data_IF_261021922280
#
_entry.id   IF_261021922280
#
_cell.length_a   1.000
_cell.length_b   1.000
_cell.length_c   1.000
_cell.angle_alpha   90.00
_cell.angle_beta   90.00
_cell.angle_gamma   90.00
#
_symmetry.space_group_name_H-M   'P 1'
#
loop_
_entity.id
_entity.type
_entity.pdbx_description
1 polymer ?
#
# COMPACT_ATOMS: atom_id res chain seq x y z
N UNK A 1 -9.80 2.50 -0.64
CA UNK A 1 -8.56 1.42 -0.62
C UNK A 1 -7.77 2.41 -0.62
N UNK A 2 -6.66 2.33 -0.16
CA UNK A 2 -5.48 2.80 0.04
C UNK A 2 -3.93 2.58 -1.14
N UNK A 3 -3.30 3.04 -1.87
CA UNK A 3 -1.96 2.35 -2.66
C UNK A 3 -0.97 3.46 -2.32
N UNK A 4 0.03 2.76 -1.56
CA UNK A 4 1.22 3.84 -1.34
C UNK A 4 2.22 2.85 -2.13
N UNK A 5 3.32 3.85 -2.58
CA UNK A 5 4.92 3.86 -3.36
C UNK A 5 5.79 3.91 -1.88
N UNK A 6 6.70 2.90 -1.64
CA UNK A 6 7.95 3.01 -1.02
C UNK A 6 8.73 3.36 -1.68
N UNK A 7 9.71 4.36 -1.23
CA UNK A 7 10.84 4.41 -2.15
C UNK A 7 11.98 4.39 -0.35
N UNK A 8 13.40 3.63 -1.06
CA UNK A 8 14.41 3.35 -0.41
C UNK A 8 15.26 4.71 0.54
N UNK A 9 13.98 5.40 0.98
CA UNK A 9 14.41 6.66 1.81
C UNK A 9 13.66 6.02 3.03
N UNK A 10 12.69 5.02 3.10
CA UNK A 10 11.96 4.81 4.72
C UNK A 10 12.96 3.87 5.76
N UNK A 11 14.42 3.91 6.02
CA UNK A 11 14.88 2.95 6.54
C UNK A 11 15.40 3.73 7.99
N UNK A 12 15.14 4.60 7.85
CA UNK A 12 15.11 5.17 9.24
C UNK A 12 14.09 5.12 10.64
N UNK A 13 14.42 4.63 11.92
CA UNK A 13 13.55 4.48 13.44
C UNK A 13 12.50 5.62 13.07
N UNK A 14 12.72 6.52 12.97
CA UNK A 14 11.49 7.42 12.76
C UNK A 14 10.36 7.51 11.94
N UNK A 15 10.96 6.86 9.98
CA UNK A 15 10.05 7.35 9.15
C UNK A 15 9.36 6.06 9.67
N UNK A 16 9.75 4.66 10.62
CA UNK A 16 8.80 3.36 10.53
C UNK A 16 8.01 3.93 11.40
N UNK A 17 8.11 4.36 12.54
CA UNK A 17 6.72 4.77 13.56
C UNK A 17 6.14 5.73 13.26
N UNK A 18 6.58 6.47 11.82
CA UNK A 18 5.42 7.17 10.63
C UNK A 18 4.26 6.54 10.49
N UNK A 19 5.23 5.55 9.69
CA UNK A 19 4.20 4.77 8.46
C UNK A 19 3.50 3.71 9.65
N UNK A 20 3.83 3.07 10.64
CA UNK A 20 3.01 2.38 11.60
C UNK A 20 1.87 3.24 12.01
N UNK A 21 1.88 4.44 12.56
CA UNK A 21 0.90 5.07 12.94
C UNK A 21 -0.52 5.93 11.96
N UNK A 22 0.42 5.52 10.55
CA UNK A 22 -0.34 6.43 9.43
C UNK A 22 -1.25 5.20 9.19
N UNK A 23 -0.60 3.75 8.59
CA UNK A 23 -1.11 2.50 8.53
C UNK A 23 -2.02 2.07 9.58
N UNK A 24 -2.26 2.51 10.98
CA UNK A 24 -2.89 2.34 11.87
C UNK A 24 -4.72 3.24 11.73
N UNK A 25 -3.99 4.10 11.30
CA UNK A 25 -4.89 5.67 11.15
C UNK A 25 -5.78 5.24 9.77
N UNK A 26 -5.04 4.92 9.45
CA UNK A 26 -5.83 4.10 8.03
C UNK A 26 -6.72 3.37 8.18
N UNK A 27 -6.61 2.29 8.63
CA UNK A 27 -6.89 0.51 9.17
C UNK A 27 -8.51 1.12 9.78
N UNK A 28 -8.29 2.20 10.91
CA UNK A 28 -9.30 2.74 11.90
C UNK A 28 -10.81 2.93 10.81
N UNK A 29 -10.05 3.88 9.83
CA UNK A 29 -11.05 4.24 8.67
C UNK A 29 -12.04 3.22 8.09
N UNK A 30 -11.33 2.25 8.27
CA UNK A 30 -12.01 1.17 7.20
C UNK A 30 -11.27 1.04 6.20
N UNK A 31 -10.59 1.82 5.49
CA UNK A 31 -9.54 1.63 4.88
C UNK A 31 -8.24 1.11 4.62
N UNK A 32 -8.47 0.01 3.77
CA UNK A 32 -7.02 -0.95 3.40
C UNK A 32 -5.86 0.00 2.92
N UNK A 33 -4.37 -0.87 2.90
CA UNK A 33 -3.95 0.29 2.29
C UNK A 33 -2.82 -1.04 1.98
N UNK A 34 -2.90 -1.11 0.43
CA UNK A 34 -1.51 -1.90 -0.43
C UNK A 34 -0.46 -0.68 -0.38
N UNK A 35 0.84 -1.60 -0.07
CA UNK A 35 2.14 -1.09 -0.66
C UNK A 35 2.99 -1.85 -1.14
N UNK A 36 3.50 -0.91 -1.86
CA UNK A 36 4.56 -1.50 -3.29
C UNK A 36 6.15 -0.57 -3.06
N UNK A 37 6.44 -1.38 -3.35
CA UNK A 37 8.13 -0.71 -3.64
C UNK A 37 8.66 -0.33 -4.95
N UNK A 38 8.90 0.53 -5.25
CA UNK A 38 9.84 0.98 -6.63
C UNK A 38 10.21 0.25 -7.35
N UNK A 39 10.96 -0.86 -6.90
CA UNK A 39 11.59 -2.18 -7.77
C UNK A 39 9.69 -2.83 -8.50
N UNK A 40 9.08 -3.05 -7.63
CA UNK A 40 7.68 -3.63 -8.21
C UNK A 40 6.88 -3.18 -9.17
N UNK A 41 6.79 -1.93 -8.89
CA UNK A 41 6.22 -0.79 -9.68
C UNK A 41 7.43 -0.93 -11.35
N UNK A 42 8.34 -0.83 -10.80
CA UNK A 42 9.13 -0.42 -12.30
C UNK A 42 9.42 -1.90 -13.01
N UNK A 43 9.70 -3.04 -12.47
CA UNK A 43 9.80 -4.16 -13.02
C UNK A 43 8.92 -5.05 -12.71
N UNK A 44 7.32 -4.89 -11.79
CA UNK A 44 6.36 -6.07 -11.81
C UNK A 44 4.90 -5.27 -12.11
N UNK A 45 5.09 -4.44 -13.09
CA UNK A 45 3.45 -3.35 -13.09
C UNK A 45 2.46 -4.09 -13.32
N UNK A 46 2.71 -5.49 -14.35
CA UNK A 46 1.30 -6.19 -14.08
C UNK A 46 0.86 -7.02 -12.77
N UNK A 47 1.44 -7.60 -12.26
CA UNK A 47 1.29 -7.42 -10.70
C UNK A 47 1.09 -6.58 -9.92
N UNK A 48 1.33 -5.62 -9.99
CA UNK A 48 0.90 -4.49 -9.29
C UNK A 48 -0.59 -3.71 -9.18
N UNK A 49 -0.83 -3.77 -10.82
CA UNK A 49 -2.19 -3.64 -11.25
C UNK A 49 -3.04 -4.82 -10.91
N UNK A 50 -2.81 -6.15 -11.33
CA UNK A 50 -3.38 -7.37 -10.67
C UNK A 50 -3.76 -7.40 -9.37
N UNK A 51 -3.20 -7.33 -8.25
CA UNK A 51 -3.13 -6.83 -6.79
C UNK A 51 -4.00 -6.24 -6.65
N UNK A 52 -3.88 -4.53 -7.04
CA UNK A 52 -5.44 -3.45 -6.72
C UNK A 52 -6.40 -3.68 -7.76
N UNK A 53 -6.44 -4.38 -8.89
CA UNK A 53 -8.15 -4.71 -9.15
C UNK A 53 -8.59 -6.00 -8.52
N UNK A 54 -7.69 -7.10 -8.26
CA UNK A 54 -8.26 -8.09 -6.94
C UNK A 54 -9.12 -7.32 -5.97
N UNK A 55 -8.64 -6.17 -5.40
CA UNK A 55 -9.15 -5.67 -4.19
C UNK A 55 -10.47 -4.85 -4.38
N UNK A 56 -10.12 -4.46 -5.82
CA UNK A 56 -11.59 -3.64 -6.28
C UNK A 56 -12.47 -3.87 -6.44
N UNK A 57 -12.08 -4.80 -7.37
CA UNK A 57 -12.93 -6.09 -7.25
C UNK A 57 -13.77 -6.99 -5.60
N UNK A 58 -12.98 -7.20 -4.93
CA UNK A 58 -13.10 -7.85 -3.75
C UNK A 58 -14.49 -6.74 -3.35
N UNK A 59 -13.97 -5.32 -3.23
CA UNK A 59 -14.88 -4.70 -2.34
C UNK A 59 -16.25 -4.00 -3.25
N UNK A 60 -16.16 -4.45 -4.31
CA UNK A 60 -17.58 -4.05 -5.46
C UNK A 60 -18.39 -5.20 -5.36
N UNK A 61 -18.22 -6.08 -4.92
CA UNK A 61 -18.88 -7.44 -4.94
C UNK A 61 -19.34 -7.50 -3.22
N UNK A 62 -19.48 -6.51 -2.19
CA UNK A 62 -20.21 -6.31 -1.30
C UNK A 62 -21.19 -5.61 -1.57
#
# INVERSE_FOLDING_TARGET
LVVELDGSQHYTPDAQHDDEIRTQTLNAMGLRVLRFDNQQVLQELETVIGVIFAEVKARLRR
#
